data_IF_948147147607
#
_entry.id   IF_948147147607
#
_cell.length_a   1.000
_cell.length_b   1.000
_cell.length_c   1.000
_cell.angle_alpha   90.00
_cell.angle_beta   90.00
_cell.angle_gamma   90.00
#
_symmetry.space_group_name_H-M   'P 1'
#
loop_
_entity.id
_entity.type
_entity.pdbx_description
1 polymer ?
#
# COMPACT_ATOMS: atom_id res chain seq x y z
N UNK A 1 -32.69 45.65 -19.99
CA UNK A 1 -33.13 44.01 -20.41
C UNK A 1 -31.75 43.05 -20.68
N UNK A 2 -30.52 43.68 -20.80
CA UNK A 2 -29.76 42.64 -20.58
C UNK A 2 -28.70 42.65 -19.18
N UNK A 3 -28.82 42.75 -18.41
CA UNK A 3 -28.09 43.13 -16.62
C UNK A 3 -28.74 41.26 -15.87
N UNK A 4 -30.20 41.08 -16.23
CA UNK A 4 -30.43 39.98 -15.86
C UNK A 4 -30.07 38.74 -16.70
N UNK A 5 -29.88 38.47 -17.56
CA UNK A 5 -29.21 37.48 -18.88
C UNK A 5 -27.61 37.25 -18.28
N UNK A 6 -26.90 38.38 -18.02
CA UNK A 6 -25.48 38.44 -17.14
C UNK A 6 -25.83 37.88 -16.03
N UNK A 7 -26.61 38.19 -15.36
CA UNK A 7 -26.72 37.38 -13.95
C UNK A 7 -27.08 36.11 -14.06
N UNK A 8 -27.97 35.87 -15.33
CA UNK A 8 -27.95 34.38 -14.82
C UNK A 8 -27.08 33.32 -15.49
N UNK A 9 -26.30 33.82 -16.88
CA UNK A 9 -25.60 33.20 -17.10
C UNK A 9 -24.31 32.82 -15.94
N UNK A 10 -23.83 34.23 -15.41
CA UNK A 10 -23.02 33.50 -13.87
C UNK A 10 -23.26 32.93 -13.00
N UNK A 11 -24.77 32.74 -12.86
CA UNK A 11 -25.22 31.65 -12.35
C UNK A 11 -24.89 30.10 -12.69
N UNK A 12 -25.18 29.86 -13.80
CA UNK A 12 -24.97 29.10 -14.33
C UNK A 12 -23.47 28.76 -14.30
N UNK A 13 -22.55 29.05 -14.80
CA UNK A 13 -21.18 28.89 -14.18
C UNK A 13 -20.69 28.52 -13.19
N UNK A 14 -21.36 29.26 -12.00
CA UNK A 14 -21.19 28.93 -10.38
C UNK A 14 -21.67 27.52 -10.29
N UNK A 15 -22.75 27.32 -10.94
CA UNK A 15 -23.30 25.61 -10.48
C UNK A 15 -22.47 24.72 -11.17
N UNK A 16 -21.47 24.95 -12.39
CA UNK A 16 -20.70 23.53 -12.70
C UNK A 16 -19.64 23.71 -12.51
N UNK A 17 -18.99 25.22 -11.31
CA UNK A 17 -18.26 25.16 -11.01
C UNK A 17 -17.69 24.34 -9.92
N UNK A 18 -19.28 24.30 -8.91
CA UNK A 18 -19.63 24.08 -7.85
C UNK A 18 -19.81 22.64 -8.11
N UNK A 19 -20.37 21.78 -9.06
CA UNK A 19 -20.92 20.84 -8.75
C UNK A 19 -19.01 19.49 -9.19
N UNK A 20 -18.26 20.40 -10.44
CA UNK A 20 -16.68 20.03 -10.68
C UNK A 20 -16.41 20.04 -9.18
N UNK A 21 -16.18 20.92 -8.14
CA UNK A 21 -15.86 20.69 -6.91
C UNK A 21 -15.95 19.41 -6.20
N UNK A 22 -17.90 19.61 -6.26
CA UNK A 22 -17.96 18.68 -5.46
C UNK A 22 -17.53 17.08 -5.87
N UNK A 23 -17.69 17.05 -7.16
CA UNK A 23 -17.21 15.64 -7.75
C UNK A 23 -15.57 15.29 -7.43
N UNK A 24 -14.45 16.45 -7.69
CA UNK A 24 -13.53 16.00 -7.18
C UNK A 24 -13.18 15.53 -5.59
N UNK A 25 -14.04 16.31 -4.68
CA UNK A 25 -14.09 15.86 -3.29
C UNK A 25 -14.52 14.67 -3.14
N UNK A 26 -15.36 14.47 -3.68
CA UNK A 26 -15.69 12.80 -3.82
C UNK A 26 -15.32 11.83 -3.86
N UNK A 27 -14.45 12.15 -5.24
CA UNK A 27 -13.53 11.57 -6.34
C UNK A 27 -11.85 11.18 -5.16
N UNK A 28 -11.33 11.90 -4.18
CA UNK A 28 -10.48 12.47 -3.30
C UNK A 28 -10.84 11.23 -2.07
N UNK A 29 -11.99 11.44 -1.61
CA UNK A 29 -12.45 10.72 -0.68
C UNK A 29 -12.51 9.37 -0.54
N UNK A 30 -12.70 8.82 -2.17
CA UNK A 30 -12.86 7.89 -2.99
C UNK A 30 -11.06 6.91 -2.99
N UNK A 31 -10.43 7.81 -3.55
CA UNK A 31 -9.21 7.14 -3.49
C UNK A 31 -8.75 7.14 -2.25
N UNK A 32 -8.78 8.05 -1.16
CA UNK A 32 -7.64 7.55 -0.15
C UNK A 32 -8.43 6.44 0.66
N UNK A 33 -10.00 5.67 -0.07
CA UNK A 33 -10.04 4.97 0.58
C UNK A 33 -9.89 3.46 -0.20
N UNK A 34 -9.78 3.40 -1.47
CA UNK A 34 -9.03 2.67 -2.15
C UNK A 34 -7.50 2.52 -1.69
N UNK A 35 -6.73 3.37 -1.56
CA UNK A 35 -5.70 3.44 -1.35
C UNK A 35 -5.20 2.47 0.02
N UNK A 36 -5.62 2.87 1.07
CA UNK A 36 -6.30 2.09 2.20
C UNK A 36 -5.98 0.65 2.08
N UNK A 37 -6.95 0.43 0.94
CA UNK A 37 -7.66 -1.35 0.97
C UNK A 37 -6.26 -1.57 0.31
N UNK A 38 -5.77 -1.02 -1.23
CA UNK A 38 -4.36 -1.80 -1.57
C UNK A 38 -3.53 -1.96 -0.57
N UNK A 39 -2.93 -0.89 0.69
CA UNK A 39 -2.26 -1.20 1.30
C UNK A 39 -2.45 -1.90 2.36
N UNK A 40 -3.46 -2.16 2.27
CA UNK A 40 -3.86 -3.76 3.85
C UNK A 40 -3.75 -5.04 2.62
N UNK A 41 -4.01 -4.81 1.28
CA UNK A 41 -4.19 -6.21 0.75
C UNK A 41 -2.83 -6.69 0.30
N UNK A 42 -1.46 -5.49 0.16
CA UNK A 42 -0.02 -5.76 -0.42
C UNK A 42 0.10 -5.96 1.12
N UNK A 43 0.16 -5.69 2.27
CA UNK A 43 0.52 -6.31 3.32
C UNK A 43 -0.09 -7.51 3.42
N UNK A 44 -1.51 -8.09 2.67
CA UNK A 44 -1.51 -9.80 3.11
C UNK A 44 -0.29 -10.38 2.24
N UNK A 45 -1.15 -9.94 0.79
CA UNK A 45 0.20 -10.45 0.14
C UNK A 45 1.57 -10.44 0.73
N UNK A 46 2.24 -10.11 0.92
CA UNK A 46 3.45 -10.17 1.65
C UNK A 46 3.27 -11.28 2.78
N UNK A 47 2.66 -11.35 3.50
CA UNK A 47 2.00 -12.01 4.49
C UNK A 47 2.14 -13.53 4.02
N UNK A 48 1.63 -13.78 2.68
CA UNK A 48 1.17 -15.01 2.11
C UNK A 48 2.98 -15.49 1.62
N UNK A 49 3.26 -14.50 0.98
CA UNK A 49 4.47 -14.91 0.84
C UNK A 49 5.54 -15.47 1.28
N UNK A 50 5.61 -14.72 2.57
CA UNK A 50 6.55 -15.16 3.45
C UNK A 50 6.37 -16.16 4.32
N UNK A 51 5.02 -16.42 4.40
CA UNK A 51 4.54 -18.14 4.76
C UNK A 51 4.61 -19.23 3.66
N UNK A 52 4.75 -18.97 2.89
CA UNK A 52 4.49 -19.91 1.58
C UNK A 52 6.48 -20.51 2.02
N UNK A 53 6.13 -21.86 1.77
CA UNK A 53 6.99 -23.15 1.87
C UNK A 53 7.76 -23.39 0.72
N UNK A 54 6.72 -22.90 -0.60
CA UNK A 54 7.07 -23.13 -1.72
C UNK A 54 8.14 -22.26 -2.34
N UNK A 55 8.25 -21.12 -2.00
CA UNK A 55 9.00 -19.79 -2.58
C UNK A 55 10.68 -20.10 -1.71
N UNK A 56 11.47 -19.40 -2.49
CA UNK A 56 13.19 -19.63 -2.18
C UNK A 56 13.20 -18.79 -0.72
N UNK A 57 13.63 -19.40 -0.20
CA UNK A 57 14.46 -18.44 1.31
C UNK A 57 14.79 -17.15 0.94
N UNK A 58 15.10 -16.61 0.07
CA UNK A 58 15.90 -15.18 -0.33
C UNK A 58 14.65 -14.52 -0.83
N UNK A 59 13.44 -14.84 -1.46
CA UNK A 59 12.30 -14.23 -2.02
C UNK A 59 11.48 -14.01 -0.82
N UNK A 60 11.50 -15.18 -0.17
CA UNK A 60 10.85 -15.00 1.46
C UNK A 60 11.03 -13.84 2.47
N UNK A 61 12.61 -13.81 2.19
CA UNK A 61 13.20 -12.72 3.23
C UNK A 61 13.10 -11.61 2.60
N UNK A 62 13.14 -11.56 1.04
CA UNK A 62 13.04 -9.63 0.71
C UNK A 62 11.11 -9.34 0.66
N UNK A 63 10.17 -10.55 0.72
CA UNK A 63 8.99 -9.87 1.17
C UNK A 63 8.97 -9.64 2.39
N UNK A 64 9.84 -10.06 3.24
CA UNK A 64 9.50 -9.90 5.07
C UNK A 64 10.11 -8.96 5.15
N UNK A 65 11.34 -8.27 4.51
CA UNK A 65 12.27 -7.01 4.34
C UNK A 65 10.34 -6.05 3.90
N UNK A 66 10.59 -6.20 2.71
CA UNK A 66 9.26 -5.15 2.38
C UNK A 66 8.02 -5.14 3.69
N UNK A 67 7.32 -6.20 3.90
CA UNK A 67 6.58 -6.31 5.11
C UNK A 67 6.85 -5.37 6.03
N UNK A 68 7.66 -4.90 6.69
CA UNK A 68 8.46 -4.54 7.40
C UNK A 68 8.63 -2.96 7.46
N UNK A 69 9.11 -2.91 6.43
CA UNK A 69 9.30 -1.44 5.71
C UNK A 69 7.59 -1.01 5.64
N UNK A 70 6.91 -1.21 5.08
CA UNK A 70 5.46 -0.76 5.05
C UNK A 70 5.10 -0.47 6.22
N UNK A 71 5.22 -0.85 7.16
CA UNK A 71 4.46 -1.11 8.45
C UNK A 71 4.10 -2.44 9.15
N UNK A 72 4.53 -3.11 8.57
CA UNK A 72 3.70 -5.07 8.92
C UNK A 72 4.39 -5.08 9.98
N UNK A 73 3.75 -5.65 11.13
CA UNK A 73 4.69 -6.22 12.66
C UNK A 73 3.47 -7.55 12.94
N UNK A 74 4.10 -7.73 14.35
CA UNK A 74 3.26 -8.93 15.03
C UNK A 74 4.25 -10.15 14.97
N UNK A 75 3.56 -11.03 14.58
CA UNK A 75 3.49 -12.64 14.69
C UNK A 75 4.19 -12.65 12.72
N UNK A 76 4.02 -11.94 12.39
CA UNK A 76 5.03 -12.26 10.62
C UNK A 76 6.38 -11.45 10.75
N UNK A 77 6.42 -10.33 11.20
CA UNK A 77 7.93 -9.64 11.43
C UNK A 77 8.85 -10.31 12.44
N UNK A 78 8.25 -11.44 13.39
CA UNK A 78 8.76 -12.41 14.18
C UNK A 78 9.71 -13.48 13.37
N UNK A 79 8.44 -14.09 12.62
CA UNK A 79 8.78 -14.93 11.48
C UNK A 79 9.85 -14.88 10.67
N UNK A 80 9.78 -13.72 9.73
CA UNK A 80 10.53 -13.26 9.18
C UNK A 80 12.10 -13.09 9.79
N UNK A 81 12.47 -12.62 10.96
CA UNK A 81 13.18 -12.31 11.89
C UNK A 81 14.11 -13.82 12.14
N UNK A 82 13.23 -14.86 12.75
CA UNK A 82 13.87 -16.07 12.97
C UNK A 82 14.38 -16.60 11.40
N UNK A 83 13.75 -16.39 10.13
CA UNK A 83 13.92 -17.26 9.02
C UNK A 83 15.39 -16.18 8.74
N UNK A 84 15.63 -15.10 9.07
CA UNK A 84 17.16 -14.41 8.53
C UNK A 84 17.79 -14.90 9.39
N UNK A 85 17.45 -15.02 11.07
CA UNK A 85 18.84 -15.42 11.59
C UNK A 85 19.16 -17.21 11.25
N UNK A 86 18.15 -17.54 10.75
CA UNK A 86 18.53 -19.28 10.22
C UNK A 86 19.14 -19.14 8.55
N UNK A 87 19.03 -18.15 8.14
CA UNK A 87 19.61 -17.91 7.32
C UNK A 87 20.98 -17.36 6.90
N UNK A 88 21.41 -16.44 7.96
CA UNK A 88 22.69 -16.38 8.35
C UNK A 88 23.59 -17.21 9.03
N UNK A 89 22.85 -18.20 9.99
CA UNK A 89 23.77 -19.49 10.62
C UNK A 89 23.97 -20.21 9.66
N UNK A 90 23.11 -20.29 8.28
CA UNK A 90 23.70 -21.08 7.20
C UNK A 90 24.75 -21.05 6.54
N UNK A 91 24.47 -19.38 6.28
CA UNK A 91 25.61 -18.90 5.25
C UNK A 91 26.84 -18.64 6.30
N UNK A 92 26.94 -18.51 7.53
CA UNK A 92 28.15 -18.02 8.12
C UNK A 92 28.64 -19.67 9.03
N UNK A 93 28.06 -20.61 8.92
CA UNK A 93 28.56 -21.96 9.30
C UNK A 93 28.96 -22.43 8.32
N UNK A 94 28.81 -22.35 7.22
CA UNK A 94 29.56 -22.61 6.18
C UNK A 94 31.07 -22.34 5.83
N UNK A 95 31.30 -21.02 6.54
CA UNK A 95 33.16 -20.87 6.63
C UNK A 95 33.96 -21.63 7.64
N UNK A 96 33.45 -22.51 8.46
CA UNK A 96 33.83 -22.81 9.59
C UNK A 96 33.86 -25.01 9.06
N UNK A 97 33.69 -25.47 7.90
CA UNK A 97 33.82 -26.69 7.83
C UNK A 97 34.67 -27.02 6.26
N UNK A 98 34.91 -25.84 5.87
CA UNK A 98 36.39 -25.62 4.94
C UNK A 98 37.91 -25.67 5.65
#
# INVERSE_FOLDING_TARGET
MGWIEELATLCGYLSVIATLCAAIYRFSRRLERMERHQHNDYLCMLRLMILSEELPVEERLKAGEEYVREGGNGAIKARYQLMLEEYQEEIGGNDHEN
#
